data_IF_217034775393
#
_entry.id   IF_217034775393
#
_cell.length_a   1.000
_cell.length_b   1.000
_cell.length_c   1.000
_cell.angle_alpha   90.00
_cell.angle_beta   90.00
_cell.angle_gamma   90.00
#
_symmetry.space_group_name_H-M   'P 1'
#
loop_
_entity.id
_entity.type
_entity.pdbx_description
1 polymer ?
#
# COMPACT_ATOMS: atom_id res chain seq x y z
N UNK A 1 -12.77 -1.40 -4.82
CA UNK A 1 -11.94 -0.83 -6.18
C UNK A 1 -11.88 0.43 -6.48
N UNK A 2 -12.62 1.71 -6.27
CA UNK A 2 -13.30 2.79 -6.64
C UNK A 2 -11.46 3.88 -6.61
N UNK A 3 -10.94 3.65 -5.48
CA UNK A 3 -9.83 4.61 -5.57
C UNK A 3 -8.70 4.07 -6.12
N UNK A 4 -8.64 2.64 -5.95
CA UNK A 4 -7.43 1.77 -7.12
C UNK A 4 -7.10 2.19 -8.08
N UNK A 5 -8.75 2.08 -8.68
CA UNK A 5 -8.63 2.59 -10.27
C UNK A 5 -8.31 3.97 -10.62
N UNK A 6 -8.77 5.00 -10.02
CA UNK A 6 -8.67 6.38 -9.89
C UNK A 6 -7.01 6.41 -9.84
N UNK A 7 -6.01 5.90 -8.93
CA UNK A 7 -4.95 5.93 -9.12
C UNK A 7 -4.12 5.20 -9.85
N UNK A 8 -4.77 3.90 -10.62
CA UNK A 8 -4.01 3.84 -11.60
C UNK A 8 -4.38 4.69 -12.86
N UNK A 9 -5.46 5.01 -13.27
CA UNK A 9 -5.66 5.87 -14.58
C UNK A 9 -4.53 6.96 -13.90
N UNK A 10 -4.50 7.64 -12.89
CA UNK A 10 -3.58 9.13 -12.70
C UNK A 10 -1.96 8.30 -12.44
N UNK A 11 -1.79 7.20 -12.82
CA UNK A 11 -0.22 6.76 -12.52
C UNK A 11 0.10 6.63 -11.50
N UNK A 12 -0.75 7.31 -9.99
CA UNK A 12 -0.30 7.71 -8.37
C UNK A 12 0.14 6.48 -7.86
N UNK A 13 0.77 6.48 -7.63
CA UNK A 13 1.39 5.46 -6.19
C UNK A 13 0.82 5.41 -5.28
N UNK A 14 0.55 4.02 -4.24
CA UNK A 14 -0.51 4.27 -3.13
C UNK A 14 0.65 3.91 -2.24
N UNK A 15 -0.53 4.37 -0.97
CA UNK A 15 0.14 3.60 0.36
C UNK A 15 -1.50 3.89 0.80
N UNK A 16 -1.76 1.93 0.77
CA UNK A 16 -2.36 1.57 1.58
C UNK A 16 -2.69 1.26 3.01
N UNK A 17 -3.50 1.33 3.54
CA UNK A 17 -3.86 1.28 4.84
C UNK A 17 -5.36 0.71 5.14
N UNK A 18 -5.68 -0.40 4.94
CA UNK A 18 -7.00 -0.99 4.66
C UNK A 18 -7.69 -1.19 6.08
N UNK A 19 -8.50 -0.45 6.20
CA UNK A 19 -9.58 -0.47 7.73
C UNK A 19 -10.59 -1.38 7.82
N UNK A 20 -11.28 -1.73 6.75
CA UNK A 20 -11.89 -3.05 7.07
C UNK A 20 -12.56 -3.27 5.64
N UNK A 21 -13.18 -4.23 5.75
CA UNK A 21 -13.88 -4.98 4.33
C UNK A 21 -13.12 -5.24 3.07
N UNK A 22 -13.79 -4.55 1.86
CA UNK A 22 -13.11 -4.39 0.59
C UNK A 22 -11.69 -4.16 0.30
N UNK A 23 -11.46 -3.43 1.04
CA UNK A 23 -9.96 -2.43 0.87
C UNK A 23 -8.77 -3.19 1.34
N UNK A 24 -9.03 -4.83 1.82
CA UNK A 24 -8.08 -5.67 2.01
C UNK A 24 -7.76 -6.34 0.66
N UNK A 25 -8.45 -6.78 -0.14
CA UNK A 25 -8.98 -6.91 -1.47
C UNK A 25 -8.18 -5.87 -2.70
N UNK A 26 -8.31 -4.22 -2.20
CA UNK A 26 -7.70 -3.62 -3.23
C UNK A 26 -6.62 -3.50 -3.13
N UNK A 27 -5.69 -3.36 -1.61
CA UNK A 27 -4.88 -3.34 -1.28
C UNK A 27 -3.85 -4.50 -1.52
N UNK A 28 -4.36 -5.97 -1.84
CA UNK A 28 -3.79 -6.70 -2.29
C UNK A 28 -3.45 -6.63 -3.80
N UNK A 29 -4.80 -6.22 -4.75
CA UNK A 29 -4.20 -5.78 -5.99
C UNK A 29 -3.02 -5.03 -6.14
N UNK A 30 -2.73 -4.08 -5.25
CA UNK A 30 -2.33 -2.73 -5.56
C UNK A 30 -0.44 -3.01 -5.12
N UNK A 31 -0.57 -3.91 -4.54
CA UNK A 31 0.61 -4.57 -4.22
C UNK A 31 1.40 -5.58 -5.22
N UNK A 32 0.42 -6.56 -5.51
CA UNK A 32 0.77 -7.68 -6.28
C UNK A 32 0.60 -6.75 -7.93
N UNK A 33 0.41 -5.39 -8.22
CA UNK A 33 0.40 -4.69 -9.64
C UNK A 33 1.38 -3.90 -9.38
N UNK A 34 2.34 -3.76 -8.20
CA UNK A 34 3.54 -2.89 -8.12
C UNK A 34 3.25 -1.47 -7.68
N UNK A 35 1.70 -0.99 -7.78
CA UNK A 35 1.60 0.06 -7.67
C UNK A 35 0.96 1.05 -6.46
N UNK A 36 1.73 0.32 -5.41
CA UNK A 36 1.36 0.33 -3.80
C UNK A 36 2.83 -0.08 -2.83
N UNK A 37 1.90 0.68 -1.79
CA UNK A 37 2.93 0.11 -0.42
C UNK A 37 1.94 -0.22 0.57
N UNK A 38 1.91 -1.14 1.69
CA UNK A 38 1.45 -1.47 2.80
C UNK A 38 1.63 -0.95 4.09
N UNK A 39 0.83 0.03 4.46
CA UNK A 39 1.05 0.37 5.96
C UNK A 39 0.05 -0.11 7.33
N UNK A 40 0.36 -0.98 7.94
CA UNK A 40 -0.28 -1.66 8.68
C UNK A 40 -0.95 -0.97 10.04
N UNK A 41 -2.34 -1.00 9.71
CA UNK A 41 -3.16 0.28 10.17
C UNK A 41 -2.98 0.65 11.80
N UNK A 42 -2.29 -0.67 12.63
CA UNK A 42 -2.15 -0.46 14.04
C UNK A 42 -0.74 -0.09 14.60
N UNK A 43 0.07 0.22 13.26
CA UNK A 43 1.64 0.78 13.20
C UNK A 43 1.71 2.07 12.80
N UNK A 44 0.64 3.16 13.02
CA UNK A 44 0.80 4.67 12.16
C UNK A 44 1.38 5.55 13.36
N UNK A 45 2.55 5.39 12.85
CA UNK A 45 3.13 6.58 13.59
C UNK A 45 4.09 7.84 12.45
N UNK A 46 4.90 8.51 13.09
CA UNK A 46 5.38 9.18 12.18
C UNK A 46 6.60 8.69 11.27
N UNK A 47 7.40 7.49 12.04
CA UNK A 47 8.32 6.99 11.11
C UNK A 47 8.05 6.22 10.39
N UNK A 48 6.81 5.21 10.15
CA UNK A 48 6.49 4.22 9.43
C UNK A 48 5.71 4.97 8.19
N UNK A 49 4.72 6.07 8.61
CA UNK A 49 4.55 7.75 7.41
C UNK A 49 5.52 7.71 6.93
N UNK A 50 6.31 7.95 7.52
CA UNK A 50 7.77 8.74 6.82
C UNK A 50 8.33 7.51 5.71
N UNK A 51 8.62 6.53 6.29
CA UNK A 51 9.07 5.80 5.35
C UNK A 51 8.58 5.02 4.10
N UNK A 52 7.24 4.65 4.31
CA UNK A 52 6.38 4.81 3.57
C UNK A 52 6.16 5.71 2.05
N UNK A 53 5.91 7.00 2.82
CA UNK A 53 6.11 8.16 1.87
C UNK A 53 7.83 7.89 0.81
N UNK A 54 8.67 8.08 1.74
CA UNK A 54 9.92 7.67 0.77
C UNK A 54 9.97 6.96 0.00
N UNK A 55 9.45 5.34 0.10
CA UNK A 55 9.10 4.44 -0.68
C UNK A 55 8.51 4.77 -1.89
N UNK A 56 7.14 5.33 -1.61
CA UNK A 56 6.75 5.27 -2.53
C UNK A 56 7.40 6.55 -3.81
N UNK A 57 7.98 7.91 -3.22
CA UNK A 57 8.38 8.92 -4.12
C UNK A 57 9.39 8.60 -4.89
N UNK A 58 10.59 7.54 -3.74
CA UNK A 58 11.54 7.17 -3.87
C UNK A 58 12.25 6.21 -5.37
N UNK A 59 10.85 5.45 -5.30
CA UNK A 59 11.23 3.73 -5.89
C UNK A 59 10.58 4.24 -7.05
N UNK A 60 11.16 4.20 -7.87
CA UNK A 60 10.95 4.30 -9.67
C UNK A 60 9.90 2.91 -9.72
N UNK A 61 9.79 2.35 -8.83
CA UNK A 61 9.21 0.79 -9.27
C UNK A 61 7.92 0.70 -8.00
N UNK A 62 7.70 0.87 -7.34
CA UNK A 62 7.21 0.78 -5.81
C UNK A 62 6.70 -0.33 -5.59
N UNK A 63 7.65 -1.17 -5.93
CA UNK A 63 7.85 -2.69 -4.92
C UNK A 63 8.61 -2.77 -3.44
N UNK A 64 8.35 -2.82 -2.60
CA UNK A 64 8.39 -3.71 -1.49
C UNK A 64 7.59 -3.95 -0.28
N UNK A 65 7.65 -5.29 -0.31
CA UNK A 65 6.78 -6.38 0.94
C UNK A 65 7.41 -5.09 2.20
N UNK A 66 6.79 -5.05 3.20
CA UNK A 66 7.10 -4.80 4.79
C UNK A 66 7.15 -6.37 5.43
N UNK A 67 8.18 -6.60 5.66
CA UNK A 67 8.23 -8.22 6.74
C UNK A 67 7.27 -8.55 6.83
N UNK A 68 6.79 -9.75 7.03
CA UNK A 68 6.23 -11.07 7.20
C UNK A 68 5.02 -10.46 8.25
N UNK A 69 4.03 -10.64 8.15
CA UNK A 69 3.44 -11.06 9.27
C UNK A 69 1.98 -11.94 8.17
N UNK A 70 2.08 -12.95 8.89
CA UNK A 70 1.49 -13.83 8.38
C UNK A 70 -0.33 -13.54 7.86
N UNK A 71 -0.73 -13.65 7.13
CA UNK A 71 -1.94 -13.65 6.29
C UNK A 71 -2.71 -14.95 6.60
N UNK A 72 -2.83 -15.33 7.75
CA UNK A 72 -2.93 -16.28 8.18
C UNK A 72 -5.08 -16.40 8.51
N UNK A 73 -5.89 -16.82 8.33
CA UNK A 73 -7.18 -17.25 8.95
C UNK A 73 -8.05 -16.24 8.09
#
# INVERSE_FOLDING_TARGET
>A
LNSLTEAAFAGTPLICVPMFADQHYNTAISLRKKTGVYLNKKHINLETVTDALQKVLNDPRSVLILNETHFGG
#
